data_IF_434156714114
#
_entry.id   IF_434156714114
#
_cell.length_a   1.000
_cell.length_b   1.000
_cell.length_c   1.000
_cell.angle_alpha   90.00
_cell.angle_beta   90.00
_cell.angle_gamma   90.00
#
_symmetry.space_group_name_H-M   'P 1'
#
loop_
_entity.id
_entity.type
_entity.pdbx_description
1 polymer ?
#
# COMPACT_ATOMS: atom_id res chain seq x y z
N UNK A 1 -7.73 -33.00 -15.13
CA UNK A 1 -6.92 -32.16 -16.37
C UNK A 1 -5.91 -31.52 -15.76
N UNK A 2 -6.02 -30.49 -14.66
CA UNK A 2 -5.43 -29.38 -14.22
C UNK A 2 -3.62 -29.87 -13.47
N UNK A 3 -4.04 -31.07 -12.76
CA UNK A 3 -2.48 -31.48 -12.32
C UNK A 3 -1.59 -31.94 -13.42
N UNK A 4 -2.24 -32.35 -14.28
CA UNK A 4 -0.88 -33.33 -15.63
C UNK A 4 -0.48 -31.63 -16.28
N UNK A 5 -1.34 -30.73 -16.27
CA UNK A 5 -0.66 -29.52 -16.89
C UNK A 5 0.34 -28.67 -15.59
N UNK A 6 0.06 -28.48 -14.97
CA UNK A 6 0.99 -28.24 -13.99
C UNK A 6 2.34 -28.54 -14.13
N UNK A 7 2.03 -30.10 -13.77
CA UNK A 7 3.17 -31.12 -13.85
C UNK A 7 3.94 -31.02 -14.66
N UNK A 8 3.39 -30.80 -15.91
CA UNK A 8 4.71 -30.81 -17.27
C UNK A 8 5.08 -29.62 -17.48
N UNK A 9 4.31 -28.28 -17.16
CA UNK A 9 4.72 -26.94 -17.61
C UNK A 9 5.57 -26.18 -16.52
N UNK A 10 5.62 -26.66 -15.04
CA UNK A 10 6.45 -26.03 -13.70
C UNK A 10 7.24 -26.94 -13.34
N UNK A 11 6.40 -28.69 -12.60
CA UNK A 11 7.40 -28.96 -12.39
C UNK A 11 8.26 -30.02 -13.29
N UNK A 12 8.04 -30.11 -14.44
CA UNK A 12 8.91 -31.81 -14.82
C UNK A 12 10.10 -31.18 -15.12
N UNK A 13 10.65 -30.10 -15.34
CA UNK A 13 12.08 -29.78 -15.71
C UNK A 13 12.50 -28.73 -14.49
N UNK A 14 13.76 -29.05 -13.94
CA UNK A 14 14.15 -28.24 -12.27
C UNK A 14 14.46 -27.15 -13.37
N UNK A 15 14.74 -26.45 -14.14
CA UNK A 15 15.32 -24.92 -14.44
C UNK A 15 13.93 -24.17 -14.41
N UNK A 16 12.53 -24.83 -15.08
CA UNK A 16 11.22 -24.30 -14.84
C UNK A 16 10.77 -24.26 -13.95
N UNK A 17 11.20 -25.11 -12.93
CA UNK A 17 10.58 -25.09 -11.10
C UNK A 17 11.37 -24.36 -10.64
N UNK A 18 13.10 -24.59 -10.51
CA UNK A 18 13.43 -22.95 -9.93
C UNK A 18 12.88 -21.71 -10.28
N UNK A 19 12.94 -21.01 -11.78
CA UNK A 19 12.48 -20.25 -12.26
C UNK A 19 11.07 -20.01 -11.19
N UNK A 20 10.12 -20.87 -11.13
CA UNK A 20 8.51 -20.95 -10.69
C UNK A 20 8.66 -20.15 -8.95
N UNK A 21 9.75 -21.26 -9.21
CA UNK A 21 10.10 -20.59 -6.87
C UNK A 21 10.30 -19.21 -6.94
N UNK A 22 11.36 -18.86 -8.09
CA UNK A 22 12.00 -17.32 -7.45
C UNK A 22 10.83 -16.38 -7.75
N UNK A 23 10.05 -16.85 -9.12
CA UNK A 23 9.03 -15.85 -9.57
C UNK A 23 7.65 -15.76 -8.53
N UNK A 24 7.79 -17.30 -7.59
CA UNK A 24 6.44 -17.23 -6.60
C UNK A 24 6.78 -16.25 -5.51
N UNK A 25 8.31 -16.73 -4.90
CA UNK A 25 8.71 -16.11 -3.54
C UNK A 25 8.92 -14.54 -4.21
N UNK A 26 8.84 -13.73 -4.94
CA UNK A 26 9.03 -12.26 -4.81
C UNK A 26 7.35 -11.58 -4.99
N UNK A 27 6.55 -12.54 -5.68
CA UNK A 27 4.97 -12.31 -5.79
C UNK A 27 4.47 -12.47 -4.60
N UNK A 28 5.11 -13.62 -3.76
CA UNK A 28 4.66 -13.83 -2.54
C UNK A 28 5.29 -13.03 -0.86
N UNK A 29 6.45 -12.55 -1.49
CA UNK A 29 6.85 -11.37 -0.37
C UNK A 29 6.03 -10.21 0.14
N UNK A 30 5.49 -9.66 -1.20
CA UNK A 30 4.57 -8.37 -1.07
C UNK A 30 3.07 -8.62 -1.04
N UNK A 31 2.61 -9.98 -1.46
CA UNK A 31 1.26 -9.94 -0.74
C UNK A 31 1.13 -10.86 0.91
N UNK A 32 2.35 -11.31 0.58
CA UNK A 32 2.29 -12.03 2.37
C UNK A 32 2.74 -10.66 3.92
N UNK A 33 3.61 -9.75 2.85
CA UNK A 33 3.61 -8.48 3.78
C UNK A 33 2.01 -7.54 3.85
N UNK A 34 1.47 -7.54 2.65
CA UNK A 34 0.19 -6.99 3.05
C UNK A 34 -0.70 -7.47 3.47
N UNK A 35 -0.66 -8.96 3.47
CA UNK A 35 -1.65 -9.92 4.11
C UNK A 35 -1.39 -9.52 6.04
N UNK A 36 -0.33 -9.62 6.26
CA UNK A 36 0.28 -9.92 8.00
C UNK A 36 -0.02 -8.57 8.47
N UNK A 37 0.11 -7.46 7.55
CA UNK A 37 -0.03 -6.03 8.25
C UNK A 37 -1.78 -6.28 8.38
N UNK A 38 -2.12 -6.37 7.26
CA UNK A 38 -4.09 -5.99 7.46
C UNK A 38 -4.71 -6.85 8.61
N UNK A 39 -3.80 -8.18 8.53
CA UNK A 39 -4.83 -9.25 9.44
C UNK A 39 -3.96 -8.71 11.13
N UNK A 40 -3.03 -7.63 11.17
CA UNK A 40 -2.31 -7.50 12.47
C UNK A 40 -3.09 -6.45 12.81
N UNK A 41 -3.48 -5.43 12.20
CA UNK A 41 -4.51 -4.05 11.99
C UNK A 41 -5.91 -4.49 12.38
N UNK A 42 -5.87 -5.75 11.77
CA UNK A 42 -7.30 -6.26 12.27
C UNK A 42 -7.66 -6.95 13.57
N UNK A 43 -6.36 -7.28 14.25
CA UNK A 43 -6.63 -7.97 15.43
C UNK A 43 -6.20 -7.25 16.29
N UNK A 44 -5.46 -5.77 16.29
CA UNK A 44 -5.43 -4.41 16.85
C UNK A 44 -5.59 -3.67 16.67
N UNK A 45 -7.56 -3.40 16.12
CA UNK A 45 -8.02 -2.20 16.03
C UNK A 45 -7.91 -1.74 16.81
N UNK A 46 -7.75 -0.41 16.57
CA UNK A 46 -8.19 0.85 18.20
C UNK A 46 -6.48 0.88 18.68
N UNK A 47 -5.89 -0.53 18.93
CA UNK A 47 -4.82 0.10 19.65
C UNK A 47 -3.55 0.78 18.59
N UNK A 48 -3.34 0.89 17.43
CA UNK A 48 -2.29 0.51 16.79
C UNK A 48 -2.21 2.49 16.55
N UNK A 49 -1.07 3.01 17.19
CA UNK A 49 -0.89 4.55 16.34
C UNK A 49 -1.79 5.34 15.68
N UNK A 50 -1.38 4.35 14.14
CA UNK A 50 -2.15 4.62 13.23
C UNK A 50 -2.99 5.04 12.98
N UNK A 51 -4.07 4.38 14.25
CA UNK A 51 -5.81 4.72 14.22
C UNK A 51 -5.32 5.87 15.02
N UNK A 52 -4.95 6.58 16.17
CA UNK A 52 -4.49 7.22 17.11
C UNK A 52 -4.29 8.36 16.64
N UNK A 53 -3.02 8.73 15.59
CA UNK A 53 -2.39 9.46 15.53
C UNK A 53 -2.77 10.81 14.25
N UNK A 54 -3.83 10.73 13.79
CA UNK A 54 -4.98 11.83 13.69
C UNK A 54 -5.74 12.55 14.67
N UNK A 55 -5.69 12.12 15.98
CA UNK A 55 -5.56 13.40 16.73
C UNK A 55 -4.28 14.24 17.11
N UNK A 56 -3.20 14.02 16.66
CA UNK A 56 -2.45 14.62 17.36
C UNK A 56 -1.44 15.19 16.33
N UNK A 57 -1.59 14.67 14.77
CA UNK A 57 -0.80 15.33 13.82
C UNK A 57 -1.80 16.68 13.52
N UNK A 58 -2.69 17.13 13.28
CA UNK A 58 -3.91 17.77 12.70
C UNK A 58 -4.59 18.50 14.18
N UNK A 59 -4.44 19.46 14.29
CA UNK A 59 -4.79 19.42 15.67
C UNK A 59 -6.17 20.25 15.36
N UNK A 60 -7.19 20.25 15.96
CA UNK A 60 -8.47 20.86 15.31
C UNK A 60 -8.07 22.55 15.01
N UNK A 61 -7.45 23.33 16.12
CA UNK A 61 -6.83 24.22 16.26
C UNK A 61 -6.01 24.83 14.77
N UNK A 62 -5.46 23.89 14.69
CA UNK A 62 -3.99 24.17 13.13
C UNK A 62 -5.21 24.25 11.89
N UNK A 63 -5.73 23.30 11.96
CA UNK A 63 -6.86 23.14 10.97
C UNK A 63 -8.43 24.04 10.80
N UNK A 64 -8.22 24.71 11.57
CA UNK A 64 -9.40 25.59 11.65
C UNK A 64 -8.90 26.84 11.22
N UNK A 65 -7.40 27.06 11.37
CA UNK A 65 -6.86 28.35 11.07
C UNK A 65 -6.42 28.25 9.99
N UNK A 66 -5.84 27.04 9.14
CA UNK A 66 -5.49 26.92 7.62
C UNK A 66 -6.83 27.23 7.10
N UNK A 67 -8.28 26.45 7.42
CA UNK A 67 -9.10 26.50 6.59
C UNK A 67 -10.04 28.03 6.99
N UNK A 68 -9.35 29.19 7.68
CA UNK A 68 -9.79 30.39 7.41
C UNK A 68 -9.08 31.02 6.66
N UNK A 69 -7.47 31.17 6.85
CA UNK A 69 -6.97 31.28 6.20
C UNK A 69 -6.36 31.12 4.60
N UNK A 70 -7.38 30.07 4.12
CA UNK A 70 -7.28 29.81 2.39
C UNK A 70 -8.59 29.51 2.32
N UNK A 71 -8.92 30.81 1.51
CA UNK A 71 -10.01 30.52 0.48
C UNK A 71 -9.94 29.24 -0.11
N UNK A 72 -11.80 28.76 -0.56
CA UNK A 72 -11.65 27.26 -1.29
C UNK A 72 -11.19 27.38 -2.67
N UNK A 73 -10.56 28.68 -3.35
CA UNK A 73 -10.02 28.75 -4.64
C UNK A 73 -8.43 28.26 -4.60
N UNK A 74 -7.80 28.46 -3.55
CA UNK A 74 -6.01 28.10 -3.48
C UNK A 74 -5.66 26.39 -3.23
N UNK A 75 -6.51 25.88 -2.23
CA UNK A 75 -6.45 24.37 -1.89
C UNK A 75 -5.95 23.67 -3.33
N UNK A 76 -7.14 24.05 -4.49
CA UNK A 76 -7.17 23.54 -5.84
C UNK A 76 -5.96 23.73 -6.73
N UNK A 77 -5.46 24.91 -6.48
CA UNK A 77 -4.29 25.12 -7.20
C UNK A 77 -3.01 24.25 -6.73
N UNK A 78 -2.63 24.35 -5.75
CA UNK A 78 -1.64 23.58 -4.52
C UNK A 78 -1.50 22.28 -4.69
N UNK A 79 -3.00 21.34 -5.18
CA UNK A 79 -2.82 20.42 -4.78
C UNK A 79 -3.05 19.94 -6.68
N UNK A 80 -2.96 20.75 -7.08
CA UNK A 80 -2.61 20.58 -8.94
C UNK A 80 -0.84 20.33 -8.63
N UNK A 81 -0.32 21.45 -8.27
CA UNK A 81 1.18 21.60 -8.15
C UNK A 81 1.97 20.38 -8.02
N UNK A 82 1.05 20.07 -6.72
CA UNK A 82 2.07 18.88 -5.99
C UNK A 82 1.69 17.60 -6.88
N UNK A 83 0.82 17.58 -7.70
CA UNK A 83 0.42 16.22 -8.59
C UNK A 83 1.53 16.25 -9.58
N UNK A 84 1.89 17.63 -10.22
CA UNK A 84 2.85 17.88 -10.71
C UNK A 84 4.54 17.00 -10.68
N UNK A 85 4.62 17.73 -9.61
CA UNK A 85 5.90 17.07 -9.71
C UNK A 85 6.21 16.02 -8.86
N UNK A 86 5.50 15.46 -8.25
CA UNK A 86 5.13 13.60 -8.11
C UNK A 86 5.60 13.03 -9.69
N UNK A 87 5.17 13.44 -10.48
CA UNK A 87 4.85 13.32 -11.77
C UNK A 87 5.95 13.22 -13.14
N UNK A 88 6.98 13.73 -12.45
CA UNK A 88 8.06 14.14 -13.12
C UNK A 88 9.24 13.47 -12.19
N UNK A 89 9.55 13.27 -11.02
CA UNK A 89 10.23 11.72 -10.63
C UNK A 89 9.80 10.13 -11.24
#
# INVERSE_FOLDING_TARGET
>A
MVKRLFYQYVLKRTSTYVLGIVVTSIFFERTYDYLCESIFEWINDGRLWMHIKHRYENPPLVQNVENKILSPGLQDNLKKEVSIEKKTD
#
